data_IF_310239304094
#
_entry.id   IF_310239304094
#
_cell.length_a   1.000
_cell.length_b   1.000
_cell.length_c   1.000
_cell.angle_alpha   90.00
_cell.angle_beta   90.00
_cell.angle_gamma   90.00
#
_symmetry.space_group_name_H-M   'P 1'
#
loop_
_entity.id
_entity.type
_entity.pdbx_description
1 polymer ?
#
# COMPACT_ATOMS: atom_id res chain seq x y z
N UNK A 1 -12.63 -41.44 -6.49
CA UNK A 1 -12.25 -40.54 -5.81
C UNK A 1 -12.72 -38.89 -6.23
N UNK A 2 -13.52 -38.50 -5.24
CA UNK A 2 -14.46 -37.28 -5.66
C UNK A 2 -12.98 -36.08 -5.99
N UNK A 3 -13.33 -35.63 -7.04
CA UNK A 3 -12.55 -34.48 -7.19
C UNK A 3 -13.54 -32.90 -6.92
N UNK A 4 -13.34 -32.04 -6.58
CA UNK A 4 -13.80 -30.76 -6.42
C UNK A 4 -13.27 -29.80 -7.70
N UNK A 5 -15.03 -29.85 -8.65
CA UNK A 5 -14.66 -28.97 -9.35
C UNK A 5 -14.85 -27.67 -9.47
N UNK A 6 -14.17 -26.34 -9.08
CA UNK A 6 -14.12 -25.34 -8.86
C UNK A 6 -14.46 -24.46 -10.24
N UNK A 7 -15.60 -24.31 -10.81
CA UNK A 7 -15.79 -23.57 -11.88
C UNK A 7 -14.91 -21.89 -11.13
N UNK A 8 -13.84 -21.55 -11.98
CA UNK A 8 -12.81 -20.59 -11.45
C UNK A 8 -14.14 -18.99 -11.19
N UNK A 9 -14.82 -18.78 -9.92
CA UNK A 9 -15.20 -17.36 -9.58
C UNK A 9 -14.02 -16.60 -8.91
N UNK A 10 -13.09 -16.42 -10.32
CA UNK A 10 -11.30 -16.22 -9.70
C UNK A 10 -11.65 -14.91 -9.01
N UNK A 11 -13.07 -13.75 -9.56
CA UNK A 11 -13.13 -12.67 -8.70
C UNK A 11 -13.15 -12.03 -7.52
N UNK A 12 -13.43 -13.25 -6.58
CA UNK A 12 -13.88 -12.96 -5.05
C UNK A 12 -12.72 -13.48 -4.11
N UNK A 13 -11.62 -13.71 -4.65
CA UNK A 13 -10.95 -15.17 -4.17
C UNK A 13 -9.51 -14.33 -3.53
N UNK A 14 -9.14 -14.33 -2.42
CA UNK A 14 -8.04 -14.25 -1.89
C UNK A 14 -6.32 -14.32 -2.75
N UNK A 15 -5.97 -13.63 -3.24
CA UNK A 15 -5.01 -13.98 -4.01
C UNK A 15 -3.50 -15.02 -3.21
N UNK A 16 -3.92 -14.90 -1.93
CA UNK A 16 -2.92 -16.21 -0.64
C UNK A 16 -3.68 -17.48 -1.11
N UNK A 17 -5.19 -17.82 -1.14
CA UNK A 17 -5.98 -18.61 -1.43
C UNK A 17 -5.50 -19.33 -3.23
N UNK A 18 -5.78 -18.28 -3.80
CA UNK A 18 -5.64 -18.69 -5.39
C UNK A 18 -4.10 -19.59 -5.63
N UNK A 19 -3.03 -18.38 -4.96
CA UNK A 19 -1.66 -18.87 -4.58
C UNK A 19 -1.32 -20.70 -4.48
N UNK A 20 -1.97 -20.43 -3.07
CA UNK A 20 -1.85 -21.96 -2.34
C UNK A 20 -2.70 -23.06 -3.02
N UNK A 21 -3.43 -22.91 -3.72
CA UNK A 21 -4.26 -23.94 -4.47
C UNK A 21 -3.64 -24.47 -5.48
N UNK A 22 -3.37 -22.97 -6.18
CA UNK A 22 -2.48 -23.62 -7.76
C UNK A 22 -1.18 -24.34 -7.39
N UNK A 23 -0.26 -24.02 -6.11
CA UNK A 23 0.46 -24.95 -5.98
C UNK A 23 0.26 -26.64 -5.86
N UNK A 24 -0.77 -26.95 -5.24
CA UNK A 24 -1.50 -28.15 -4.99
C UNK A 24 -2.03 -28.52 -5.78
N UNK A 25 -2.58 -27.89 -6.72
CA UNK A 25 -3.94 -28.07 -7.80
C UNK A 25 -3.42 -28.14 -9.32
N UNK A 26 -3.85 -29.06 -10.12
CA UNK A 26 -3.55 -29.31 -11.76
C UNK A 26 -4.28 -28.11 -12.48
N UNK A 27 -4.33 -27.92 -13.50
CA UNK A 27 -4.90 -26.99 -14.41
C UNK A 27 -5.19 -27.79 -15.66
N UNK A 28 -6.45 -28.06 -15.95
CA UNK A 28 -7.08 -28.86 -16.46
C UNK A 28 -8.28 -28.42 -17.64
N UNK A 29 -8.33 -27.44 -18.94
CA UNK A 29 -8.78 -27.21 -19.39
C UNK A 29 -9.82 -25.80 -19.08
N UNK A 30 -8.51 -25.15 -18.28
CA UNK A 30 -8.91 -23.80 -17.68
C UNK A 30 -9.67 -23.63 -16.29
N UNK A 31 -9.88 -24.93 -16.27
CA UNK A 31 -10.29 -25.76 -14.46
C UNK A 31 -9.30 -25.79 -13.28
N UNK A 32 -9.10 -25.46 -12.22
CA UNK A 32 -8.10 -25.97 -11.03
C UNK A 32 -8.54 -27.07 -10.63
N UNK A 33 -8.08 -28.16 -10.72
CA UNK A 33 -8.51 -29.44 -9.78
C UNK A 33 -7.44 -29.57 -8.22
N UNK A 34 -8.06 -29.34 -7.62
CA UNK A 34 -7.49 -29.53 -6.36
C UNK A 34 -8.33 -30.91 -5.79
N UNK A 35 -7.10 -32.05 -5.00
CA UNK A 35 -7.75 -33.07 -4.33
C UNK A 35 -8.18 -32.45 -3.20
N UNK A 36 -9.07 -33.08 -2.85
CA UNK A 36 -10.52 -32.58 -1.08
C UNK A 36 -9.16 -32.25 0.10
N UNK A 37 -8.38 -33.66 -0.10
CA UNK A 37 -7.06 -33.21 0.94
C UNK A 37 -6.33 -32.30 1.50
N UNK A 38 -6.39 -31.83 -0.02
CA UNK A 38 -5.07 -30.60 -0.17
C UNK A 38 -5.73 -29.24 0.00
N UNK A 39 -7.14 -29.16 -0.46
CA UNK A 39 -8.28 -27.85 -0.33
C UNK A 39 -8.28 -27.57 1.45
N UNK A 40 -8.17 -28.90 1.95
CA UNK A 40 -8.68 -29.24 3.47
C UNK A 40 -6.95 -28.59 4.59
N UNK A 41 -5.93 -28.91 3.73
CA UNK A 41 -4.63 -28.35 4.41
C UNK A 41 -4.60 -26.75 3.91
N UNK A 42 -5.00 -26.30 3.03
CA UNK A 42 -4.88 -25.05 2.21
C UNK A 42 -5.52 -24.38 3.26
N UNK A 43 -6.63 -24.64 3.14
CA UNK A 43 -7.85 -23.86 4.64
C UNK A 43 -7.23 -23.59 5.99
N UNK A 44 -6.81 -25.15 6.50
CA UNK A 44 -6.61 -24.48 7.90
C UNK A 44 -5.60 -23.83 8.13
N UNK A 45 -4.10 -23.99 7.00
CA UNK A 45 -3.07 -23.01 7.39
C UNK A 45 -3.33 -21.33 6.81
N UNK A 46 -4.69 -21.17 6.31
CA UNK A 46 -5.04 -19.90 5.88
C UNK A 46 -6.16 -19.66 7.05
N UNK A 47 -6.12 -20.61 7.91
CA UNK A 47 -7.64 -20.10 9.23
C UNK A 47 -6.47 -18.80 9.75
N UNK A 48 -6.97 -17.74 9.91
CA UNK A 48 -6.20 -16.80 10.84
C UNK A 48 -6.39 -16.95 12.79
N UNK A 49 -4.94 -16.80 13.15
CA UNK A 49 -4.40 -16.69 14.11
C UNK A 49 -5.81 -16.53 14.93
N UNK A 50 -6.05 -17.09 16.50
CA UNK A 50 -7.19 -17.23 17.50
C UNK A 50 -7.36 -15.64 17.71
N UNK A 51 -8.45 -14.97 17.94
CA UNK A 51 -8.71 -13.88 18.39
C UNK A 51 -8.05 -13.06 19.55
N UNK A 52 -7.53 -14.24 20.66
CA UNK A 52 -6.63 -13.40 21.35
C UNK A 52 -5.52 -13.21 21.21
N UNK A 53 -4.83 -13.58 20.36
CA UNK A 53 -3.41 -13.30 19.80
C UNK A 53 -3.70 -12.09 19.03
N UNK A 54 -4.80 -11.64 17.77
CA UNK A 54 -4.63 -10.55 17.24
C UNK A 54 -5.10 -9.41 17.92
N UNK A 55 -6.12 -10.15 19.51
CA UNK A 55 -6.21 -8.50 20.37
C UNK A 55 -4.60 -8.43 20.48
N UNK A 56 -4.18 -9.25 21.37
CA UNK A 56 -2.63 -8.10 21.81
C UNK A 56 -1.68 -8.19 20.78
N UNK A 57 -1.62 -8.25 19.38
CA UNK A 57 -0.81 -7.69 18.24
C UNK A 57 -1.46 -6.40 18.84
N UNK A 58 -3.10 -6.44 18.15
CA UNK A 58 -3.60 -5.23 18.14
C UNK A 58 -2.80 -3.83 19.35
N UNK A 59 -3.19 -4.35 20.63
CA UNK A 59 -3.00 -3.93 21.57
C UNK A 59 -1.24 -3.08 21.48
N UNK A 60 -0.53 -4.51 21.51
CA UNK A 60 0.80 -3.60 21.26
C UNK A 60 1.36 -2.54 19.82
N UNK A 61 0.32 -2.52 18.72
CA UNK A 61 0.12 -1.88 17.67
C UNK A 61 -0.26 -0.36 18.41
N UNK A 62 -1.49 -0.44 18.83
CA UNK A 62 -2.10 1.11 19.93
C UNK A 62 -1.04 1.47 20.68
N UNK A 63 0.08 0.87 21.65
CA UNK A 63 0.83 0.90 22.23
C UNK A 63 2.11 1.87 21.68
N UNK A 64 2.67 1.49 20.29
CA UNK A 64 3.41 1.76 19.39
C UNK A 64 2.81 3.16 18.57
N UNK A 65 1.50 2.95 18.66
CA UNK A 65 0.89 4.28 17.91
C UNK A 65 1.02 5.78 18.77
N UNK A 66 0.28 5.37 20.12
CA UNK A 66 0.39 6.43 21.08
C UNK A 66 1.68 7.13 21.32
N UNK A 67 2.64 6.23 21.26
CA UNK A 67 4.26 6.53 21.45
C UNK A 67 4.53 7.34 20.44
N UNK A 68 3.91 7.45 19.21
CA UNK A 68 4.34 8.20 18.05
C UNK A 68 3.44 9.64 17.97
N UNK A 69 1.72 9.57 18.99
CA UNK A 69 0.91 10.20 18.44
C UNK A 69 1.42 11.75 19.76
N UNK A 70 2.24 10.97 20.37
CA UNK A 70 3.32 12.39 21.34
C UNK A 70 3.82 13.07 20.51
N UNK A 71 4.70 12.15 18.94
CA UNK A 71 5.84 13.13 19.14
C UNK A 71 5.92 14.02 17.82
N UNK A 72 4.37 14.53 17.65
CA UNK A 72 4.94 15.63 16.64
C UNK A 72 5.00 15.30 15.35
N UNK A 73 5.15 14.28 14.44
CA UNK A 73 5.63 13.90 13.59
C UNK A 73 4.67 15.12 12.37
N UNK A 74 4.71 15.64 11.38
CA UNK A 74 4.45 16.40 10.47
C UNK A 74 3.34 15.11 9.40
N UNK A 75 2.21 15.56 9.50
CA UNK A 75 1.05 14.78 8.54
C UNK A 75 1.31 14.70 7.71
N UNK A 76 1.87 16.12 7.07
CA UNK A 76 1.93 16.86 5.95
C UNK A 76 3.54 16.71 5.50
N UNK A 77 3.98 15.96 4.00
CA UNK A 77 4.83 16.65 3.79
C UNK A 77 5.61 17.80 3.16
N UNK A 78 6.72 18.44 3.25
CA UNK A 78 7.23 20.01 2.28
C UNK A 78 6.44 20.17 0.93
N UNK A 79 6.69 21.25 0.70
CA UNK A 79 6.45 21.29 -0.41
C UNK A 79 6.99 20.81 -1.55
N UNK A 80 8.26 20.87 -0.78
CA UNK A 80 9.38 20.50 -1.90
C UNK A 80 9.07 18.89 -2.04
N UNK A 81 8.93 18.39 -1.05
CA UNK A 81 8.69 16.60 -1.17
C UNK A 81 7.96 15.94 -1.91
N UNK A 82 6.31 17.27 -1.65
CA UNK A 82 5.42 16.93 -2.47
C UNK A 82 5.56 17.15 -4.16
N UNK A 83 6.31 18.01 -4.45
CA UNK A 83 6.66 18.25 -5.94
C UNK A 83 7.47 17.47 -6.21
N UNK A 84 8.50 16.82 -6.18
CA UNK A 84 9.26 15.87 -6.78
C UNK A 84 8.27 14.43 -6.28
N UNK A 85 7.27 14.16 -5.32
CA UNK A 85 6.73 12.75 -6.03
C UNK A 85 5.96 13.34 -6.91
N UNK A 86 5.16 14.14 -6.71
CA UNK A 86 4.50 14.51 -8.17
C UNK A 86 5.03 14.37 -9.42
N UNK A 87 6.02 15.35 -9.40
CA UNK A 87 7.15 14.75 -10.90
C UNK A 87 7.01 13.80 -11.22
N UNK A 88 7.90 13.02 -9.96
CA UNK A 88 7.76 11.47 -10.21
C UNK A 88 6.53 10.66 -10.61
N UNK A 89 5.33 10.63 -10.45
CA UNK A 89 4.01 10.60 -10.82
C UNK A 89 4.47 10.86 -12.31
N UNK A 90 4.14 12.18 -12.71
CA UNK A 90 3.68 12.32 -13.63
C UNK A 90 4.25 12.04 -14.74
N UNK A 91 5.38 10.81 -14.78
CA UNK A 91 6.53 10.38 -15.95
C UNK A 91 6.06 8.48 -15.61
N UNK A 92 5.22 8.67 -14.77
CA UNK A 92 4.86 6.89 -14.38
C UNK A 92 3.87 6.46 -15.12
N UNK A 93 3.88 5.15 -16.10
CA UNK A 93 3.51 5.15 -16.34
C UNK A 93 1.75 4.46 -16.08
N UNK A 94 1.58 4.02 -14.55
CA UNK A 94 1.18 4.13 -13.91
C UNK A 94 0.22 5.20 -13.29
N UNK A 95 0.40 6.70 -13.71
CA UNK A 95 -0.45 7.98 -13.79
C UNK A 95 -1.96 7.75 -15.04
N UNK A 96 -3.14 7.81 -14.66
CA UNK A 96 -3.93 7.83 -14.94
C UNK A 96 -4.31 9.06 -15.32
N UNK A 97 -5.22 9.13 -16.68
CA UNK A 97 -5.53 10.83 -17.08
C UNK A 97 -6.12 11.31 -15.65
N UNK A 98 -7.45 10.88 -14.87
CA UNK A 98 -7.71 11.18 -13.74
C UNK A 98 -7.13 11.60 -12.75
N UNK A 99 -5.41 11.53 -12.56
CA UNK A 99 -4.63 11.85 -11.53
C UNK A 99 -4.45 10.86 -10.38
N UNK A 100 -5.04 9.79 -10.90
CA UNK A 100 -5.07 8.43 -9.98
C UNK A 100 -4.30 7.40 -10.52
N UNK A 101 -3.59 6.50 -9.35
CA UNK A 101 -2.47 5.73 -9.77
C UNK A 101 -3.19 4.29 -10.19
N UNK A 102 -3.07 3.80 -11.15
CA UNK A 102 -3.65 2.31 -11.27
C UNK A 102 -3.03 1.71 -10.30
N UNK A 103 -2.10 1.37 -9.67
CA UNK A 103 -1.54 0.54 -8.53
C UNK A 103 -2.15 0.95 -6.84
N UNK A 104 -2.12 1.79 -7.12
CA UNK A 104 -3.36 1.75 -5.67
C UNK A 104 -4.70 3.02 -5.58
N UNK A 105 -4.78 3.42 -6.54
CA UNK A 105 -5.89 4.18 -6.64
C UNK A 105 -6.18 5.40 -5.77
N UNK A 106 -5.47 5.64 -5.28
CA UNK A 106 -5.34 6.79 -4.63
C UNK A 106 -5.17 8.16 -5.59
N UNK A 107 -5.94 9.63 -5.45
CA UNK A 107 -5.22 10.81 -5.58
C UNK A 107 -4.18 11.01 -5.66
N UNK A 108 -3.23 11.26 -6.63
CA UNK A 108 -2.11 11.52 -6.44
C UNK A 108 -1.34 12.37 -5.37
N UNK A 109 -2.24 13.85 -5.84
CA UNK A 109 -1.80 15.26 -4.79
C UNK A 109 -2.63 15.24 -3.87
N UNK A 110 -3.26 14.20 -3.03
CA UNK A 110 -3.50 14.05 -1.96
C UNK A 110 -2.49 12.96 -1.25
N UNK A 111 -2.24 11.93 -1.90
CA UNK A 111 -0.68 10.62 -1.89
C UNK A 111 0.38 11.46 -1.34
N UNK A 112 0.38 12.45 -2.30
CA UNK A 112 1.93 12.89 -2.17
C UNK A 112 2.24 13.86 -1.27
N UNK A 113 1.15 14.26 -1.30
CA UNK A 113 1.02 15.42 0.49
C UNK A 113 1.00 14.90 1.62
N UNK A 114 0.68 13.22 1.97
CA UNK A 114 1.07 12.61 3.33
C UNK A 114 2.10 12.41 3.32
N UNK A 115 3.25 12.84 4.59
CA UNK A 115 4.61 12.55 4.73
C UNK A 115 4.93 10.90 5.21
N UNK A 116 3.61 10.22 5.74
CA UNK A 116 3.98 8.87 6.18
C UNK A 116 4.16 7.89 5.24
N UNK A 117 3.24 8.46 3.97
CA UNK A 117 2.74 7.52 2.57
C UNK A 117 4.33 7.44 1.54
N UNK A 118 3.98 5.77 1.10
CA UNK A 118 5.52 5.87 -0.17
C UNK A 118 4.72 5.16 -0.89
N UNK A 119 5.30 5.27 -2.57
CA UNK A 119 4.95 4.72 -3.42
C UNK A 119 4.98 3.35 -3.70
N UNK A 120 3.46 2.72 -4.15
CA UNK A 120 3.16 1.21 -4.03
C UNK A 120 4.09 0.21 -4.89
N UNK A 121 4.85 1.27 -5.88
CA UNK A 121 5.78 0.08 -6.69
C UNK A 121 6.51 -0.64 -5.81
N UNK A 122 6.98 -2.11 -7.10
CA UNK A 122 8.22 -2.64 -6.37
C UNK A 122 9.06 -2.35 -7.60
N UNK A 123 10.44 -1.82 -7.12
CA UNK A 123 10.81 -1.38 -5.97
C UNK A 123 9.89 0.32 -5.93
N UNK A 124 9.91 0.37 -5.01
CA UNK A 124 9.03 2.39 -4.40
C UNK A 124 9.77 3.06 -5.26
N UNK A 125 9.33 3.64 -5.92
CA UNK A 125 9.82 5.30 -7.22
C UNK A 125 9.88 6.34 -5.80
N UNK A 126 9.43 5.89 -4.41
CA UNK A 126 9.77 7.13 -3.68
C UNK A 126 9.03 6.46 -2.09
N UNK A 127 9.73 7.42 -1.01
CA UNK A 127 9.32 6.78 0.22
C UNK A 127 8.90 7.49 1.10
N UNK A 128 8.91 7.11 2.14
CA UNK A 128 8.04 7.83 3.25
C UNK A 128 9.49 8.76 4.15
N UNK A 129 9.44 9.89 3.40
CA UNK A 129 10.16 10.77 4.17
C UNK A 129 9.70 11.73 4.66
N UNK A 130 9.59 11.86 6.54
CA UNK A 130 9.43 12.70 7.41
C UNK A 130 10.79 13.35 7.39
N UNK A 131 11.20 14.35 6.50
CA UNK A 131 11.82 15.18 6.88
C UNK A 131 11.24 16.09 8.53
N UNK A 132 12.04 16.15 9.67
CA UNK A 132 11.20 17.30 10.49
C UNK A 132 11.43 18.07 10.31
N UNK A 133 10.11 18.98 10.56
CA UNK A 133 9.95 20.21 9.97
C UNK A 133 11.06 21.21 10.47
N UNK A 134 11.88 21.65 9.07
CA UNK A 134 12.67 22.63 9.04
C UNK A 134 12.07 23.98 9.69
N UNK A 135 12.75 24.84 10.51
CA UNK A 135 11.61 26.51 11.12
C UNK A 135 11.69 26.98 9.80
N UNK A 136 10.19 27.39 9.69
CA UNK A 136 9.59 28.70 9.38
C UNK A 136 10.41 29.12 8.01
N UNK A 137 9.53 29.31 7.04
CA UNK A 137 9.89 29.89 6.13
C UNK A 137 9.75 31.61 6.45
N UNK A 138 10.87 32.08 7.50
CA UNK A 138 10.82 33.63 7.16
C UNK A 138 11.44 33.86 5.72
N UNK A 139 10.34 34.40 5.10
CA UNK A 139 10.66 35.59 3.96
C UNK A 139 11.41 36.74 5.23
N UNK A 140 12.03 37.51 4.37
CA UNK A 140 11.41 39.02 3.62
C UNK A 140 11.78 38.80 2.33
N UNK A 141 11.02 39.71 1.85
CA UNK A 141 10.50 40.14 -0.06
C UNK A 141 12.03 40.96 -0.53
N UNK A 142 13.06 41.11 -1.65
CA UNK A 142 13.73 41.98 -1.96
C UNK A 142 13.02 42.29 -3.04
N UNK A 143 12.45 43.44 -2.88
CA UNK A 143 11.98 44.28 -3.98
C UNK A 143 13.17 44.69 -4.90
N UNK A 144 12.83 44.09 -6.23
CA UNK A 144 13.81 44.78 -7.60
C UNK A 144 12.73 46.44 -7.85
N UNK A 145 13.87 47.01 -7.79
CA UNK A 145 13.59 48.41 -8.36
C UNK A 145 14.20 48.50 -9.43
N UNK A 146 13.70 49.29 -10.59
CA UNK A 146 14.36 49.25 -11.48
C UNK A 146 15.71 50.29 -12.02
N UNK A 147 16.21 50.17 -12.49
CA UNK A 147 17.61 50.55 -13.05
C UNK A 147 17.16 51.93 -14.34
N UNK A 148 17.51 53.11 -14.25
CA UNK A 148 17.18 54.17 -15.18
C UNK A 148 17.90 53.82 -16.78
#
# INVERSE_FOLDING_TARGET
MPHLRLSFLIKHSSPALVTALQAVGKLEAGTLIVPQADYERVMKQLAPPPILRQAVTATAALAGAAGTAFKGQPVRASQVVIEMRQAICRTCEHLRPDNRCSLCGCWMLLKASLAAQSCPDKPPRWNSFSIPASPAAEGPGTKVSPAA
#
